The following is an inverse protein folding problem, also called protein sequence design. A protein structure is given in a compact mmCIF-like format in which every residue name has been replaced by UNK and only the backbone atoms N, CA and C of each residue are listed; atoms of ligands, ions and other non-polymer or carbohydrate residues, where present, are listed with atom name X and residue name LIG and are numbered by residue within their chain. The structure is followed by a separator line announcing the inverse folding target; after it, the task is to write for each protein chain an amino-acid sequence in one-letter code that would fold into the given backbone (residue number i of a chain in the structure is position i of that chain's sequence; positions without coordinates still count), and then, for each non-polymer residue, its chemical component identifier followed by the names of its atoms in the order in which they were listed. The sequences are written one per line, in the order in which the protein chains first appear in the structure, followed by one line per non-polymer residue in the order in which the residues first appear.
data_IF_705905975645
#
_entry.id   IF_705905975645
#
_cell.length_a   1.000
_cell.length_b   1.000
_cell.length_c   1.000
_cell.angle_alpha   90.00
_cell.angle_beta   90.00
_cell.angle_gamma   90.00
#
_symmetry.space_group_name_H-M   'P 1'
#
loop_
_entity.id
_entity.type
_entity.pdbx_description
1 polymer ?
#
# COMPACT_ATOMS: atom_id res chain seq x y z
N UNK A 1 1.26 15.85 -2.62
CA UNK A 1 0.10 14.98 -3.15
C UNK A 1 -0.48 15.38 -4.53
N UNK A 2 -0.90 16.62 -4.26
CA UNK A 2 -2.02 17.19 -5.56
C UNK A 2 -0.35 17.54 -7.00
N UNK A 3 0.55 17.90 -6.48
CA UNK A 3 1.72 18.02 -7.36
C UNK A 3 1.89 16.74 -8.21
N UNK A 4 1.70 15.60 -7.56
CA UNK A 4 2.59 13.88 -7.72
C UNK A 4 1.14 14.00 -8.89
N UNK A 5 -0.50 13.88 -8.13
CA UNK A 5 -1.40 13.41 -8.87
C UNK A 5 -1.17 14.66 -10.41
N UNK A 6 -0.79 16.05 -10.18
CA UNK A 6 -1.39 16.24 -11.42
C UNK A 6 0.34 16.02 -12.79
N UNK A 7 1.55 15.75 -12.05
CA UNK A 7 2.61 15.40 -13.32
C UNK A 7 2.32 14.08 -13.44
N UNK A 8 1.41 13.21 -12.87
CA UNK A 8 1.28 11.53 -13.22
C UNK A 8 0.19 11.80 -14.50
N UNK A 9 -1.11 12.38 -13.81
CA UNK A 9 -1.94 13.04 -15.31
C UNK A 9 -1.29 13.61 -16.34
N UNK A 10 -0.54 14.88 -16.25
CA UNK A 10 0.19 15.04 -17.62
C UNK A 10 1.16 14.40 -18.43
N UNK A 11 1.71 13.41 -17.24
CA UNK A 11 2.56 12.62 -17.77
C UNK A 11 1.99 11.38 -18.52
N UNK A 12 0.85 11.23 -18.30
CA UNK A 12 0.29 10.21 -19.11
C UNK A 12 -0.59 10.01 -20.54
N UNK A 13 -0.97 11.82 -19.97
CA UNK A 13 -1.95 12.53 -21.14
C UNK A 13 -0.67 12.49 -22.23
N UNK A 14 0.43 13.03 -22.12
CA UNK A 14 1.70 12.75 -22.92
C UNK A 14 2.51 11.37 -23.56
N UNK A 15 1.34 10.38 -22.76
CA UNK A 15 1.78 8.77 -23.58
C UNK A 15 3.14 8.79 -22.57
N UNK A 16 3.09 8.99 -21.75
CA UNK A 16 4.42 8.28 -20.43
C UNK A 16 3.71 7.19 -19.59
N UNK A 17 3.26 6.76 -19.88
CA UNK A 17 2.61 5.24 -19.31
C UNK A 17 3.47 4.49 -18.02
N UNK A 18 5.24 5.07 -18.94
CA UNK A 18 6.23 4.26 -17.69
C UNK A 18 5.93 4.94 -16.44
N UNK A 19 5.60 6.18 -16.14
CA UNK A 19 5.97 6.76 -15.35
C UNK A 19 4.26 6.33 -14.26
N UNK A 20 3.66 6.39 -14.64
CA UNK A 20 2.14 5.65 -13.78
C UNK A 20 2.80 4.33 -13.37
N UNK A 21 2.98 3.41 -14.23
CA UNK A 21 3.46 2.13 -13.73
C UNK A 21 4.14 1.82 -12.78
N UNK A 22 5.30 3.07 -12.40
CA UNK A 22 6.57 2.90 -11.52
C UNK A 22 5.53 3.27 -10.29
N UNK A 23 4.63 4.39 -10.23
CA UNK A 23 4.27 5.02 -9.12
C UNK A 23 2.94 4.59 -8.37
N UNK A 24 2.36 3.21 -9.25
CA UNK A 24 1.00 2.54 -9.36
C UNK A 24 1.80 1.15 -8.48
N UNK A 25 1.02 0.90 -7.05
CA UNK A 25 1.32 -0.07 -6.16
C UNK A 25 0.80 -1.66 -6.73
N UNK A 26 0.30 -1.33 -7.89
CA UNK A 26 -0.29 -3.14 -8.09
C UNK A 26 0.95 -3.37 -9.12
N UNK A 27 1.66 -2.51 -10.18
CA UNK A 27 2.88 -2.61 -10.91
C UNK A 27 3.84 -2.68 -10.16
N UNK A 28 4.27 -2.07 -8.86
CA UNK A 28 5.20 -2.47 -8.26
C UNK A 28 5.24 -4.15 -7.29
N UNK A 29 3.91 -4.57 -7.46
CA UNK A 29 3.77 -5.95 -6.56
C UNK A 29 4.24 -6.74 -7.78
N UNK A 30 3.96 -6.78 -9.26
CA UNK A 30 3.62 -7.57 -10.10
C UNK A 30 5.45 -7.36 -10.42
N UNK A 31 6.41 -6.64 -10.46
CA UNK A 31 7.53 -6.41 -10.59
C UNK A 31 8.39 -7.14 -9.56
N UNK A 32 8.19 -6.89 -8.03
CA UNK A 32 8.54 -7.62 -7.19
C UNK A 32 8.68 -9.21 -7.36
N UNK A 33 6.95 -9.49 -7.60
CA UNK A 33 7.00 -11.26 -7.92
C UNK A 33 8.13 -11.36 -8.59
N UNK A 34 7.94 -10.59 -10.11
CA UNK A 34 8.19 -11.44 -11.27
C UNK A 34 9.82 -11.66 -11.62
N UNK A 35 10.52 -10.63 -10.44
CA UNK A 35 12.20 -9.98 -10.52
C UNK A 35 12.59 -10.79 -9.46
N UNK A 36 12.29 -10.59 -7.85
CA UNK A 36 12.59 -11.65 -6.98
C UNK A 36 12.16 -12.61 -6.75
N UNK A 37 10.86 -12.83 -6.75
CA UNK A 37 9.98 -14.15 -5.96
C UNK A 37 10.13 -15.09 -7.09
N UNK A 38 9.94 -14.60 -8.62
CA UNK A 38 9.92 -15.87 -9.64
C UNK A 38 11.33 -16.74 -9.48
N UNK A 39 12.20 -15.84 -9.63
CA UNK A 39 13.66 -16.80 -9.63
C UNK A 39 14.37 -17.51 -8.51
N UNK A 40 13.55 -16.68 -7.03
CA UNK A 40 13.71 -17.91 -6.24
C UNK A 40 13.30 -19.22 -5.88
N UNK A 41 11.62 -19.12 -6.54
CA UNK A 41 10.91 -20.30 -6.93
C UNK A 41 11.36 -21.09 -7.46
N UNK A 42 12.29 -20.44 -8.89
CA UNK A 42 12.52 -21.36 -9.65
C UNK A 42 13.74 -22.18 -9.53
N UNK A 43 14.99 -21.23 -9.13
CA UNK A 43 15.99 -22.25 -8.17
C UNK A 43 15.78 -23.31 -7.10
N UNK A 44 14.78 -22.73 -6.42
CA UNK A 44 14.18 -23.77 -5.33
C UNK A 44 13.67 -25.18 -6.17
N UNK A 45 12.96 -24.86 -7.15
CA UNK A 45 11.97 -25.95 -8.30
C UNK A 45 13.61 -26.86 -8.66
N UNK A 46 14.20 -26.03 -9.58
CA UNK A 46 15.41 -27.33 -9.63
C UNK A 46 16.11 -27.45 -8.59
N UNK A 47 16.52 -26.84 -7.50
CA UNK A 47 17.44 -27.66 -6.39
C UNK A 47 16.16 -28.96 -6.23
N UNK A 48 15.16 -28.88 -6.03
CA UNK A 48 14.35 -29.78 -6.02
C UNK A 48 14.08 -31.11 -6.66
N UNK A 49 14.24 -30.82 -8.04
CA UNK A 49 14.81 -31.26 -9.11
C UNK A 49 15.89 -32.34 -9.25
N UNK A 50 16.85 -31.61 -8.61
CA UNK A 50 18.28 -32.46 -8.70
C UNK A 50 17.99 -33.39 -7.34
N UNK A 51 17.78 -33.34 -6.21
CA UNK A 51 17.61 -34.53 -5.09
C UNK A 51 16.51 -35.28 -5.74
N UNK A 52 15.20 -35.06 -5.95
CA UNK A 52 14.24 -35.82 -6.71
C UNK A 52 14.80 -36.80 -7.70
N UNK A 53 15.63 -36.15 -8.60
CA UNK A 53 16.24 -37.04 -9.78
C UNK A 53 17.15 -37.98 -9.45
N UNK A 54 17.55 -38.32 -8.07
CA UNK A 54 18.62 -38.97 -7.33
C UNK A 54 17.56 -40.59 -7.04
N UNK A 55 16.71 -40.02 -6.73
CA UNK A 55 15.92 -41.11 -6.08
C UNK A 55 14.49 -41.85 -7.49
N UNK A 56 15.28 -41.51 -8.72
CA UNK A 56 14.27 -42.06 -9.74
C UNK A 56 12.70 -41.08 -9.98
N UNK A 57 12.69 -40.32 -9.34
CA UNK A 57 11.07 -39.19 -9.65
C UNK A 57 11.13 -38.47 -9.61
N UNK A 58 10.68 -38.04 -11.30
CA UNK A 58 10.83 -37.23 -12.28
C UNK A 58 9.33 -36.22 -11.84
N UNK A 59 8.99 -36.05 -10.88
CA UNK A 59 7.77 -35.45 -10.51
C UNK A 59 8.58 -33.52 -10.89
N UNK A 60 9.42 -33.07 -10.71
CA UNK A 60 9.89 -32.20 -10.80
C UNK A 60 10.83 -31.98 -12.02
N UNK A 61 10.38 -30.59 -12.89
CA UNK A 61 11.32 -30.96 -14.08
C UNK A 61 12.21 -29.58 -14.47
N UNK A 62 13.64 -29.38 -14.57
CA UNK A 62 14.13 -28.08 -14.93
C UNK A 62 13.46 -27.10 -16.11
N UNK A 63 13.26 -26.20 -14.64
CA UNK A 63 13.20 -24.90 -15.62
C UNK A 63 14.57 -23.65 -15.77
N UNK A 64 14.42 -23.34 -17.39
CA UNK A 64 15.36 -22.57 -17.22
C UNK A 64 15.02 -21.05 -16.69
N UNK A 65 16.06 -20.63 -16.13
CA UNK A 65 15.72 -19.64 -15.28
C UNK A 65 16.73 -18.18 -15.96
N UNK A 66 15.63 -18.26 -16.85
CA UNK A 66 16.16 -16.82 -18.13
C UNK A 66 16.52 -15.44 -17.27
N UNK A 67 17.48 -15.27 -17.49
CA UNK A 67 18.15 -13.78 -16.51
C UNK A 67 16.87 -13.13 -17.19
N UNK A 68 17.01 -12.61 -16.35
CA UNK A 68 15.80 -11.35 -15.87
C UNK A 68 16.85 -10.22 -16.35
N UNK A 69 16.61 -8.82 -16.97
CA UNK A 69 17.68 -7.91 -17.65
C UNK A 69 17.97 -7.14 -15.98
N UNK A 70 18.84 -6.85 -15.81
CA UNK A 70 20.01 -6.49 -14.59
C UNK A 70 19.19 -4.97 -14.07
N UNK A 71 18.95 -4.06 -15.13
CA UNK A 71 18.18 -3.07 -14.96
C UNK A 71 16.77 -3.16 -14.16
N UNK A 72 15.99 -4.23 -14.76
CA UNK A 72 14.69 -4.21 -14.38
C UNK A 72 14.69 -5.22 -12.82
N UNK A 73 15.68 -6.06 -12.45
CA UNK A 73 16.04 -6.49 -11.25
C UNK A 73 16.26 -5.00 -9.98
N UNK A 74 17.18 -4.16 -10.25
CA UNK A 74 17.69 -2.85 -9.37
C UNK A 74 16.51 -2.59 -9.50
N UNK A 75 15.61 -2.23 -10.42
CA UNK A 75 14.38 -1.50 -10.37
C UNK A 75 13.39 -1.88 -9.26
N UNK A 76 13.47 -3.45 -9.30
CA UNK A 76 12.54 -3.98 -8.11
C UNK A 76 12.93 -3.76 -6.69
N UNK A 77 14.14 -4.23 -6.19
CA UNK A 77 14.99 -4.33 -5.59
C UNK A 77 15.10 -2.93 -4.90
N UNK A 78 15.25 -2.14 -5.42
CA UNK A 78 15.24 -0.21 -5.03
C UNK A 78 13.78 -0.26 -5.00
N UNK A 79 12.75 -0.35 -5.42
CA UNK A 79 11.37 -0.05 -5.18
C UNK A 79 10.78 -1.30 -3.99
N UNK A 80 11.05 -1.97 -3.64
CA UNK A 80 10.58 -2.88 -2.59
C UNK A 80 11.60 -2.57 -1.43
N UNK A 81 12.63 -1.79 -1.47
CA UNK A 81 13.44 -1.77 -0.36
C UNK A 81 12.89 -0.32 0.27
N UNK A 82 12.29 0.81 -0.92
CA UNK A 82 11.91 1.94 -0.29
C UNK A 82 10.54 1.60 0.51
N UNK A 83 9.80 0.99 -0.23
CA UNK A 83 8.13 0.46 0.29
C UNK A 83 8.49 -0.30 1.41
N UNK A 84 9.30 -0.83 1.83
CA UNK A 84 9.13 -1.90 2.94
C UNK A 84 9.78 -1.01 4.12
N UNK A 85 11.10 0.47 3.78
CA UNK A 85 10.98 1.30 4.52
C UNK A 85 9.97 2.32 5.54
N UNK A 86 9.01 2.59 3.99
CA UNK A 86 8.09 3.13 4.20
C UNK A 86 6.92 2.49 5.18
N UNK A 87 6.70 1.44 4.88
CA UNK A 87 5.90 0.64 5.45
C UNK A 87 6.28 0.52 6.88
N UNK A 88 7.70 0.13 7.59
CA UNK A 88 8.26 0.06 8.43
C UNK A 88 7.81 0.95 9.49
N UNK A 89 7.92 2.42 9.15
CA UNK A 89 8.56 3.46 9.50
C UNK A 89 6.69 4.23 9.63
N UNK A 90 6.21 4.41 8.68
CA UNK A 90 4.67 5.20 8.73
C UNK A 90 3.30 4.59 8.40
N UNK A 91 3.47 3.36 8.52
CA UNK A 91 2.42 2.51 7.77
C UNK A 91 2.30 2.66 6.15
N UNK A 92 0.93 3.16 6.08
CA UNK A 92 0.31 3.35 4.81
C UNK A 92 0.80 4.99 4.10
N UNK A 93 1.93 5.69 4.65
CA UNK A 93 2.35 6.70 4.04
C UNK A 93 2.74 6.52 2.31
N UNK A 94 3.21 5.70 1.60
CA UNK A 94 3.21 5.65 0.29
C UNK A 94 1.72 5.34 -0.45
N UNK A 95 0.78 4.90 0.35
CA UNK A 95 -0.54 4.90 -0.68
C UNK A 95 -1.62 6.35 0.02
N UNK A 96 -1.30 6.97 0.99
CA UNK A 96 -1.30 8.76 1.24
C UNK A 96 -1.06 9.69 0.35
N UNK A 97 0.50 9.65 0.08
CA UNK A 97 1.60 10.45 -0.21
C UNK A 97 1.87 10.48 -1.81
N UNK A 98 2.48 9.69 -2.15
CA UNK A 98 2.51 9.38 -3.21
C UNK A 98 2.02 8.78 -4.32
N UNK A 99 0.65 7.75 -3.94
CA UNK A 99 0.41 6.87 -4.89
C UNK A 99 -1.16 7.40 -5.79
N UNK A 100 -1.09 7.66 -6.62
CA UNK A 100 -2.12 8.44 -7.59
C UNK A 100 -3.64 7.92 -6.84
N UNK A 101 -3.39 6.78 -7.18
CA UNK A 101 -5.35 6.03 -6.66
C UNK A 101 -5.14 6.37 -5.82
N UNK A 102 -4.30 6.34 -4.46
CA UNK A 102 -4.66 6.71 -2.78
C UNK A 102 -5.29 8.34 -2.95
N UNK A 103 -4.83 9.38 -3.82
CA UNK A 103 -4.96 10.91 -3.80
C UNK A 103 -6.60 10.84 -4.26
N UNK A 104 -6.82 9.81 -5.30
CA UNK A 104 -8.07 9.83 -5.97
C UNK A 104 -8.63 9.58 -4.90
N UNK A 105 -9.03 8.34 -4.21
CA UNK A 105 -9.70 7.29 -3.19
C UNK A 105 -9.74 8.67 -1.89
N UNK A 106 -8.83 9.29 -1.73
CA UNK A 106 -8.83 10.43 -0.72
C UNK A 106 -9.93 11.34 -0.75
N UNK A 107 -9.80 11.84 -2.27
CA UNK A 107 -10.69 12.51 -2.88
C UNK A 107 -11.99 12.17 -2.92
N UNK A 108 -12.69 10.91 -3.06
CA UNK A 108 -13.58 10.53 -3.08
C UNK A 108 -14.24 10.19 -1.58
N UNK A 109 -13.31 10.03 -0.99
CA UNK A 109 -13.82 9.97 0.77
C UNK A 109 -13.99 11.30 1.57
N UNK A 110 -13.42 12.85 0.79
CA UNK A 110 -13.81 13.69 1.31
C UNK A 110 -15.29 14.25 0.91
N UNK A 111 -15.82 13.53 0.17
CA UNK A 111 -17.39 13.12 -0.24
C UNK A 111 -18.36 12.57 -0.38
N UNK A 112 -17.76 11.70 0.79
CA UNK A 112 -18.41 10.66 0.99
C UNK A 112 -19.99 11.34 1.95
N UNK A 113 -20.82 10.77 1.84
CA UNK A 113 -22.18 11.13 2.73
C UNK A 113 -21.62 10.65 3.79
N UNK A 114 -21.16 9.53 4.26
CA UNK A 114 -20.91 8.72 5.99
C UNK A 114 -19.34 9.20 5.80
N UNK A 115 -19.56 9.14 7.03
CA UNK A 115 -18.04 9.69 7.53
C UNK A 115 -18.20 9.16 9.12
N UNK A 116 -16.67 9.01 9.76
CA UNK A 116 -16.62 8.64 10.94
C UNK A 116 -16.31 9.95 11.66
N UNK A 117 -17.09 10.32 12.74
CA UNK A 117 -16.96 11.27 13.11
C UNK A 117 -16.87 11.27 14.88
N UNK A 118 -16.10 12.59 15.47
CA UNK A 118 -15.73 12.19 16.89
C UNK A 118 -16.79 13.04 17.95
N UNK A 119 -17.80 12.31 18.70
CA UNK A 119 -18.41 12.96 19.63
C UNK A 119 -17.83 13.91 20.58
N UNK A 120 -17.39 15.34 20.21
CA UNK A 120 -16.84 15.99 21.55
C UNK A 120 -16.97 16.28 22.63
N UNK A 121 -18.80 15.18 23.61
CA UNK A 121 -19.09 15.54 24.54
C UNK A 121 -18.79 13.99 25.00
N UNK A 122 -18.62 12.80 24.55
CA UNK A 122 -18.01 11.45 25.07
C UNK A 122 -16.36 11.63 24.73
N UNK A 123 -15.54 12.65 24.02
CA UNK A 123 -14.24 12.19 23.80
C UNK A 123 -13.55 12.44 25.17
N UNK A 124 -12.56 12.10 25.74
CA UNK A 124 -11.65 12.43 26.74
C UNK A 124 -10.19 12.45 26.24
N UNK A 125 -10.05 12.60 24.83
CA UNK A 125 -8.91 12.89 24.15
C UNK A 125 -7.75 12.19 24.37
N UNK A 126 -7.62 10.89 24.60
CA UNK A 126 -7.22 9.91 25.30
C UNK A 126 -5.70 9.59 23.88
N UNK A 127 -6.38 10.20 22.60
CA UNK A 127 -5.50 9.58 21.72
C UNK A 127 -5.24 8.40 21.25
N UNK A 128 -6.13 7.03 21.88
CA UNK A 128 -6.15 5.93 21.13
C UNK A 128 -6.31 5.39 20.27
N UNK A 129 -7.57 6.55 19.52
CA UNK A 129 -7.63 6.57 18.06
C UNK A 129 -6.56 6.62 17.05
N UNK A 130 -5.89 7.55 17.80
CA UNK A 130 -4.98 8.40 16.49
C UNK A 130 -3.73 6.87 16.22
N UNK A 131 -3.47 6.89 17.47
CA UNK A 131 -2.28 5.98 17.32
C UNK A 131 -2.38 5.01 16.78
N UNK A 132 -3.78 4.08 16.69
CA UNK A 132 -4.18 2.85 15.74
C UNK A 132 -4.40 3.24 14.68
N UNK A 133 -4.71 4.73 13.81
CA UNK A 133 -5.37 4.96 12.51
C UNK A 133 -3.91 4.78 12.02
N UNK A 134 -3.88 4.01 10.98
CA UNK A 134 -2.89 3.41 10.07
C UNK A 134 -2.41 4.62 8.93
N UNK A 135 -3.91 5.49 8.90
CA UNK A 135 -3.51 6.74 7.75
C UNK A 135 -2.93 7.89 8.33
N UNK A 136 -2.58 7.96 9.84
CA UNK A 136 -2.38 9.12 10.61
C UNK A 136 -3.60 9.97 10.09
N UNK A 137 -4.55 10.12 9.99
CA UNK A 137 -5.39 11.25 9.80
C UNK A 137 -6.38 11.95 11.16
N UNK A 138 -6.24 11.46 12.59
CA UNK A 138 -6.65 11.39 13.57
C UNK A 138 -6.17 12.80 14.45
N UNK A 139 -6.53 13.60 14.64
CA UNK A 139 -5.96 14.65 15.59
C UNK A 139 -6.79 14.93 16.56
N UNK A 140 -6.33 14.08 17.89
CA UNK A 140 -7.17 13.67 18.97
C UNK A 140 -7.29 14.86 19.75
N UNK A 141 -6.30 15.79 19.69
CA UNK A 141 -6.48 17.00 20.44
C UNK A 141 -7.48 17.85 20.27
N UNK A 142 -7.01 18.00 19.00
CA UNK A 142 -8.42 19.15 18.09
C UNK A 142 -9.63 18.51 17.97
N UNK A 143 -10.02 16.95 18.00
CA UNK A 143 -11.16 16.33 18.12
C UNK A 143 -11.44 16.49 16.30
N UNK A 144 -10.74 16.62 15.29
CA UNK A 144 -10.77 16.60 14.04
C UNK A 144 -10.09 15.08 13.30
N UNK A 145 -10.98 14.88 12.26
CA UNK A 145 -10.33 13.71 11.22
C UNK A 145 -10.05 14.54 9.91
N UNK A 146 -8.59 14.13 9.19
CA UNK A 146 -8.81 14.58 7.80
C UNK A 146 -9.18 13.44 7.29
N UNK A 147 -10.81 13.71 6.18
CA UNK A 147 -10.94 12.77 5.66
C UNK A 147 -10.49 12.63 4.08
N UNK A 148 -9.46 13.79 3.34
CA UNK A 148 -8.78 13.54 2.95
C UNK A 148 -7.83 12.36 2.71
N UNK A 149 -7.49 12.02 4.04
CA UNK A 149 -6.69 10.45 4.21
C UNK A 149 -7.45 9.26 4.72
N UNK A 150 -8.72 9.51 4.99
CA UNK A 150 -9.02 8.40 5.94
C UNK A 150 -9.28 7.50 4.97
N UNK A 151 -9.32 5.90 4.99
CA UNK A 151 -9.57 4.90 4.28
C UNK A 151 -10.65 4.39 4.85
N UNK A 152 -11.74 4.85 5.65
CA UNK A 152 -12.90 3.91 6.34
C UNK A 152 -12.24 2.63 6.52
N UNK A 153 -11.46 2.24 7.48
CA UNK A 153 -10.88 1.01 8.04
C UNK A 153 -11.34 0.71 9.24
N UNK A 154 -12.33 1.52 9.95
CA UNK A 154 -13.06 1.30 11.14
C UNK A 154 -12.34 0.85 12.45
N UNK A 155 -10.92 0.63 12.39
CA UNK A 155 -9.73 0.50 13.84
C UNK A 155 -10.25 1.21 14.75
N UNK A 156 -10.22 2.55 14.36
CA UNK A 156 -10.30 3.48 15.53
C UNK A 156 -12.43 3.34 16.12
N UNK A 157 -12.85 2.94 15.46
CA UNK A 157 -13.95 3.00 16.22
C UNK A 157 -13.46 1.69 17.42
N UNK A 158 -13.19 0.44 16.99
CA UNK A 158 -12.61 -0.49 17.71
C UNK A 158 -11.67 0.24 18.98
N UNK A 159 -11.03 0.54 18.43
CA UNK A 159 -10.20 1.08 19.51
C UNK A 159 -10.47 2.24 20.60
N UNK A 160 -11.64 3.18 20.61
CA UNK A 160 -12.59 3.65 21.54
C UNK A 160 -12.91 3.09 22.59
N UNK A 161 -12.86 3.16 23.69
CA UNK A 161 -12.83 2.29 24.62
C UNK A 161 -14.53 3.25 25.35
N UNK A 162 -14.51 4.48 24.87
CA UNK A 162 -15.40 5.44 25.39
C UNK A 162 -16.73 5.40 24.16
N UNK A 163 -16.30 5.07 23.23
CA UNK A 163 -17.58 4.87 22.01
C UNK A 163 -17.62 6.62 21.42
N UNK A 164 -16.76 7.07 21.50
CA UNK A 164 -17.02 8.30 21.11
C UNK A 164 -16.98 8.37 19.81
N UNK A 165 -16.13 7.92 18.87
CA UNK A 165 -16.37 7.82 17.27
C UNK A 165 -17.42 6.78 16.83
N UNK A 166 -18.54 7.73 15.91
CA UNK A 166 -19.13 7.01 15.20
C UNK A 166 -19.85 7.44 13.66
N UNK A 167 -20.27 6.19 13.17
CA UNK A 167 -20.17 6.61 11.63
C UNK A 167 -21.54 6.83 11.29
N UNK A 168 -21.96 8.20 11.00
CA UNK A 168 -23.09 9.13 10.90
C UNK A 168 -23.05 9.64 9.59
N UNK A 169 -23.94 10.21 9.13
CA UNK A 169 -23.87 11.03 7.65
C UNK A 169 -23.50 12.49 7.96
N UNK A 170 -22.59 12.92 7.08
CA UNK A 170 -22.48 14.13 6.75
C UNK A 170 -22.92 15.24 6.53
N UNK A 171 -23.80 15.63 7.95
CA UNK A 171 -24.43 17.26 7.54
C UNK A 171 -23.15 18.38 8.23
#
# INVERSE_FOLDING_TARGET
RWTVLGVTVIASVCGFVAVLGLLDPYSAYGRIIVHIFKPVYMLGNNLLESIFSRFDNYTFYQVDTSIVSLSSLLIAIMTFAVIMILAWKHGRTWCNTICPVGTVLGLLSRYSLFKVRIDTAKCNGCGLCATKCKAACIHSKEHTIDYSRCVDCFDCLEACKQKALVYAPAL
#
